data_IF_163007435616
#
_entry.id   IF_163007435616
#
_cell.length_a   1.000
_cell.length_b   1.000
_cell.length_c   1.000
_cell.angle_alpha   90.00
_cell.angle_beta   90.00
_cell.angle_gamma   90.00
#
_symmetry.space_group_name_H-M   'P 1'
#
loop_
_entity.id
_entity.type
_entity.pdbx_description
1 polymer ?
#
# COMPACT_ATOMS: atom_id res chain seq x y z
N UNK A 1 9.74 37.73 19.01
CA UNK A 1 9.56 36.71 18.03
C UNK A 1 10.36 35.53 19.13
N UNK A 2 11.32 35.73 19.45
CA UNK A 2 12.19 33.94 19.64
C UNK A 2 12.10 33.47 20.63
N UNK A 3 10.88 34.49 21.92
CA UNK A 3 11.02 33.53 23.08
C UNK A 3 9.52 33.02 22.70
N UNK A 4 8.62 33.07 22.17
CA UNK A 4 7.46 31.98 22.03
C UNK A 4 7.69 31.06 21.43
N UNK A 5 9.13 30.69 20.56
CA UNK A 5 9.34 29.42 20.14
C UNK A 5 10.27 28.51 21.18
N UNK A 6 10.69 28.97 22.18
CA UNK A 6 11.45 28.45 22.85
C UNK A 6 10.87 27.40 23.54
N UNK A 7 9.59 27.07 23.73
CA UNK A 7 8.89 26.13 24.53
C UNK A 7 8.43 25.29 23.36
N UNK A 8 8.54 25.57 22.10
CA UNK A 8 8.13 24.76 20.66
C UNK A 8 9.48 23.99 20.26
N UNK A 9 10.63 24.70 20.37
CA UNK A 9 11.94 24.29 20.12
C UNK A 9 12.00 22.72 21.12
N UNK A 10 11.51 22.74 22.28
CA UNK A 10 11.91 22.02 23.63
C UNK A 10 10.71 20.67 23.01
N UNK A 11 9.86 21.07 22.74
CA UNK A 11 8.91 19.92 22.43
C UNK A 11 9.16 19.66 20.55
N UNK A 12 9.87 20.14 19.94
CA UNK A 12 10.61 19.97 18.57
C UNK A 12 11.73 19.16 19.02
N UNK A 13 12.50 19.01 19.63
CA UNK A 13 13.69 18.29 20.10
C UNK A 13 13.76 16.89 20.90
N UNK A 14 12.12 16.33 20.15
CA UNK A 14 12.35 14.80 20.51
C UNK A 14 12.81 14.13 19.56
N UNK A 15 14.22 13.50 19.73
CA UNK A 15 15.36 13.20 19.18
C UNK A 15 14.82 12.07 19.22
N UNK A 16 14.29 11.67 18.22
CA UNK A 16 13.23 9.91 18.11
C UNK A 16 14.09 8.81 18.12
N UNK A 17 14.09 7.97 19.05
CA UNK A 17 14.77 6.88 19.13
C UNK A 17 14.18 5.88 18.02
N UNK A 18 15.34 5.57 17.21
CA UNK A 18 14.81 4.70 16.04
C UNK A 18 14.29 3.39 16.30
N UNK A 19 12.94 3.48 16.76
CA UNK A 19 12.43 1.72 16.93
C UNK A 19 11.67 1.10 15.57
N UNK A 20 11.88 1.93 14.86
CA UNK A 20 11.56 1.30 13.11
C UNK A 20 12.74 0.93 12.02
N UNK A 21 12.85 0.12 11.43
CA UNK A 21 13.46 0.06 9.94
C UNK A 21 12.96 0.90 8.81
N UNK A 22 13.67 1.14 8.20
CA UNK A 22 13.29 1.87 7.15
C UNK A 22 11.85 1.55 6.24
N UNK A 23 11.89 0.52 6.03
CA UNK A 23 10.74 -0.16 4.98
C UNK A 23 9.91 -0.08 6.27
N UNK A 24 9.85 -0.37 7.24
CA UNK A 24 8.65 -0.21 8.29
C UNK A 24 7.75 1.09 8.61
N UNK A 25 8.77 2.27 8.27
CA UNK A 25 8.73 3.36 8.33
C UNK A 25 7.51 3.96 7.21
N UNK A 26 7.98 3.84 5.86
CA UNK A 26 7.46 3.54 4.86
C UNK A 26 6.39 3.26 4.69
N UNK A 27 6.13 1.97 5.42
CA UNK A 27 4.54 1.39 5.45
C UNK A 27 3.77 2.57 6.14
N UNK A 28 3.89 2.73 7.26
CA UNK A 28 3.29 3.39 8.51
C UNK A 28 3.29 4.89 8.53
N UNK A 29 4.38 5.44 7.54
CA UNK A 29 4.41 6.72 7.62
C UNK A 29 4.22 7.31 5.98
N UNK A 30 4.39 7.01 5.26
CA UNK A 30 4.49 7.64 4.08
C UNK A 30 3.08 7.22 3.25
N UNK A 31 3.22 5.60 3.32
CA UNK A 31 1.97 5.23 2.29
C UNK A 31 0.25 5.74 3.08
N UNK A 32 0.82 5.60 4.18
CA UNK A 32 -0.65 6.57 5.20
C UNK A 32 -0.59 7.88 4.30
N UNK A 33 0.60 8.62 4.50
CA UNK A 33 0.26 10.18 4.28
C UNK A 33 -0.50 10.42 2.74
N UNK A 34 0.21 9.14 1.55
CA UNK A 34 -0.36 8.96 0.17
C UNK A 34 -1.61 8.51 -0.07
N UNK A 35 -2.20 7.50 1.14
CA UNK A 35 -3.74 7.33 1.21
C UNK A 35 -4.82 8.38 1.55
N UNK A 36 -4.31 9.49 2.84
CA UNK A 36 -4.96 10.02 3.29
C UNK A 36 -4.95 11.23 1.93
N UNK A 37 -3.90 11.67 1.62
CA UNK A 37 -3.86 12.70 0.20
C UNK A 37 -4.80 12.62 -0.82
N UNK A 38 -4.76 10.98 -1.37
CA UNK A 38 -5.78 10.69 -2.35
C UNK A 38 -6.91 10.69 -1.42
N UNK A 39 -7.18 10.12 -0.41
CA UNK A 39 -9.19 10.62 -0.21
C UNK A 39 -9.00 11.76 -0.33
N UNK A 40 -8.44 12.80 0.27
CA UNK A 40 -8.40 14.23 0.54
C UNK A 40 -8.87 15.08 -1.08
N UNK A 41 -8.07 14.43 -2.22
CA UNK A 41 -8.12 14.24 -3.42
C UNK A 41 -9.49 14.28 -4.40
N UNK A 42 -9.63 13.13 -4.08
CA UNK A 42 -11.21 12.64 -3.98
C UNK A 42 -12.27 13.28 -3.87
N UNK A 43 -11.99 13.53 -2.07
CA UNK A 43 -13.21 14.31 -2.25
C UNK A 43 -13.12 16.19 -2.14
N UNK A 44 -12.45 16.39 -3.23
CA UNK A 44 -12.18 18.13 -3.64
C UNK A 44 -12.85 18.31 -4.49
N UNK A 45 -14.33 18.64 -4.05
CA UNK A 45 -15.60 19.42 -5.37
C UNK A 45 -14.68 20.28 -6.43
N UNK A 46 -14.19 21.59 -5.41
CA UNK A 46 -13.76 22.60 -5.99
C UNK A 46 -12.92 22.02 -7.06
N UNK A 47 -12.00 21.31 -7.01
CA UNK A 47 -11.33 21.26 -8.51
C UNK A 47 -11.71 20.32 -9.56
N UNK A 48 -12.88 19.60 -9.25
CA UNK A 48 -13.24 18.44 -10.42
C UNK A 48 -14.99 18.62 -10.69
N UNK A 49 -15.12 19.94 -10.37
CA UNK A 49 -16.32 20.16 -10.59
C UNK A 49 -17.69 18.79 -9.71
N UNK A 50 -18.97 18.68 -10.32
CA UNK A 50 -19.65 17.60 -9.34
C UNK A 50 -19.25 16.17 -10.32
N UNK A 51 -19.50 15.07 -9.14
CA UNK A 51 -19.41 13.55 -9.31
C UNK A 51 -19.91 12.88 -10.34
N UNK A 52 -20.76 13.50 -10.76
CA UNK A 52 -21.58 12.75 -11.83
C UNK A 52 -22.27 13.90 -13.19
N UNK A 53 -22.09 13.85 -14.20
CA UNK A 53 -23.19 15.05 -14.82
C UNK A 53 -24.17 13.98 -15.87
N UNK A 54 -25.52 14.31 -16.13
CA UNK A 54 -26.36 13.52 -17.02
C UNK A 54 -26.91 14.17 -17.61
N UNK A 55 -26.77 14.08 -18.69
CA UNK A 55 -28.33 14.29 -19.58
C UNK A 55 -29.73 14.07 -19.72
N UNK A 56 -30.52 14.91 -19.67
CA UNK A 56 -31.73 14.31 -19.20
C UNK A 56 -32.61 15.51 -19.53
N UNK A 57 -34.02 15.05 -20.08
CA UNK A 57 -35.25 15.67 -20.46
C UNK A 57 -36.25 16.69 -19.57
N UNK A 58 -35.40 15.70 -17.97
CA UNK A 58 -36.44 16.41 -16.99
C UNK A 58 -35.80 17.83 -16.42
N UNK A 59 -36.98 19.02 -16.16
CA UNK A 59 -36.85 20.02 -15.61
C UNK A 59 -35.82 19.91 -14.30
N UNK A 60 -36.19 19.02 -13.60
CA UNK A 60 -35.08 19.08 -12.20
C UNK A 60 -33.79 18.00 -12.43
N UNK A 61 -32.73 18.57 -13.08
CA UNK A 61 -31.75 18.08 -13.33
C UNK A 61 -30.85 17.15 -12.11
N UNK A 62 -30.87 18.22 -11.31
CA UNK A 62 -29.97 18.18 -10.16
C UNK A 62 -31.27 16.81 -9.53
N UNK A 63 -32.52 16.31 -9.16
CA UNK A 63 -32.92 15.01 -8.83
C UNK A 63 -32.28 13.83 -9.49
N UNK A 64 -31.89 14.00 -10.72
CA UNK A 64 -31.80 12.52 -11.60
C UNK A 64 -30.09 12.96 -11.55
N UNK A 65 -29.57 14.15 -11.60
CA UNK A 65 -28.46 13.42 -10.97
C UNK A 65 -27.69 12.94 -10.09
N UNK A 66 -28.26 13.40 -8.09
CA UNK A 66 -28.51 12.98 -7.29
C UNK A 66 -29.20 11.18 -6.93
N UNK A 67 -29.78 11.49 -7.79
CA UNK A 67 -30.92 9.82 -8.00
C UNK A 67 -29.40 8.82 -8.32
N UNK A 68 -29.28 9.04 -9.69
CA UNK A 68 -28.29 8.58 -10.27
C UNK A 68 -26.99 8.28 -9.56
N UNK A 69 -26.23 9.54 -9.14
CA UNK A 69 -25.17 9.16 -8.01
C UNK A 69 -25.31 8.17 -6.95
N UNK A 70 -27.14 7.95 -6.16
CA UNK A 70 -27.29 7.24 -5.11
C UNK A 70 -27.52 5.87 -5.76
N UNK A 71 -28.42 5.82 -7.06
CA UNK A 71 -28.66 4.51 -7.26
C UNK A 71 -27.88 3.70 -8.23
N UNK A 72 -27.00 4.14 -8.35
CA UNK A 72 -25.82 3.89 -9.17
C UNK A 72 -26.22 4.07 -10.70
N UNK A 73 -24.82 3.53 -11.23
CA UNK A 73 -24.61 3.52 -12.83
C UNK A 73 -24.77 2.43 -13.18
N UNK A 74 -24.96 1.85 -14.79
CA UNK A 74 -24.52 1.06 -15.19
C UNK A 74 -24.08 0.96 -16.37
N UNK A 75 -22.96 0.14 -17.23
CA UNK A 75 -22.62 -0.16 -18.43
C UNK A 75 -23.20 -1.55 -18.71
N UNK A 76 -23.56 -2.01 -20.27
CA UNK A 76 -23.80 -2.73 -21.01
C UNK A 76 -22.87 -3.56 -21.06
N UNK A 77 -22.34 -4.75 -20.58
CA UNK A 77 -21.23 -5.67 -21.31
C UNK A 77 -21.93 -6.80 -22.79
N UNK A 78 -21.20 -6.47 -24.06
CA UNK A 78 -21.46 -7.06 -25.12
C UNK A 78 -20.55 -8.39 -24.47
N UNK A 79 -21.58 -9.49 -24.21
CA UNK A 79 -20.54 -10.87 -24.29
C UNK A 79 -20.78 -11.72 -25.78
N UNK A 80 -19.25 -11.78 -26.26
CA UNK A 80 -19.34 -12.46 -27.87
C UNK A 80 -19.80 -12.04 -28.49
N UNK A 81 -19.81 -10.82 -29.18
CA UNK A 81 -19.22 -10.42 -30.24
C UNK A 81 -17.89 -10.65 -30.84
N UNK A 82 -17.58 -11.63 -31.20
CA UNK A 82 -16.20 -11.84 -31.91
C UNK A 82 -16.60 -11.98 -33.09
N UNK A 83 -16.41 -10.63 -33.07
CA UNK A 83 -15.76 -9.81 -34.82
C UNK A 83 -15.98 -8.80 -34.80
N UNK A 84 -14.94 -7.78 -35.03
CA UNK A 84 -14.61 -7.13 -35.75
C UNK A 84 -14.56 -7.64 -37.50
N UNK A 85 -16.11 -7.90 -37.79
CA UNK A 85 -16.01 -8.09 -39.40
C UNK A 85 -17.24 -6.47 -39.64
N UNK A 86 -16.83 -6.20 -40.36
CA UNK A 86 -17.81 -5.23 -41.27
C UNK A 86 -18.87 -3.72 -40.43
N UNK A 87 -18.31 -2.58 -40.44
CA UNK A 87 -18.64 -1.62 -40.32
C UNK A 87 -19.16 -2.33 -42.24
N UNK A 88 -20.53 -2.27 -42.46
CA UNK A 88 -20.84 -2.07 -43.96
C UNK A 88 -20.57 -0.94 -44.89
N UNK A 89 -19.58 -1.13 -45.57
CA UNK A 89 -19.57 -0.04 -46.52
C UNK A 89 -20.59 0.52 -46.87
N UNK A 90 -20.85 2.03 -46.97
CA UNK A 90 -21.93 2.42 -47.79
C UNK A 90 -22.21 2.09 -49.12
N UNK A 91 -23.48 1.10 -49.50
CA UNK A 91 -23.43 0.43 -50.95
C UNK A 91 -23.38 1.85 -51.76
N UNK A 92 -22.22 1.59 -52.74
CA UNK A 92 -21.80 3.17 -53.62
C UNK A 92 -23.03 3.61 -54.39
N UNK A 93 -23.38 4.31 -54.35
CA UNK A 93 -24.67 5.01 -55.11
C UNK A 93 -24.80 4.72 -56.19
N UNK A 94 -24.64 4.03 -56.95
CA UNK A 94 -24.67 3.54 -58.61
C UNK A 94 -26.36 3.49 -58.32
N UNK A 95 -26.70 4.89 -59.22
CA UNK A 95 -28.10 5.11 -60.08
C UNK A 95 -28.61 4.34 -60.89
N UNK A 96 -29.25 3.67 -60.53
CA UNK A 96 -29.73 2.60 -60.90
C UNK A 96 -31.55 2.34 -59.72
N UNK A 97 -32.20 2.58 -60.31
CA UNK A 97 -33.66 2.30 -60.45
C UNK A 97 -33.95 1.19 -59.69
N UNK A 98 -33.83 0.35 -58.52
CA UNK A 98 -34.03 -0.61 -57.50
C UNK A 98 -35.00 -0.15 -56.28
N UNK A 99 -36.25 -0.57 -55.82
CA UNK A 99 -36.84 -0.26 -54.57
C UNK A 99 -36.18 -0.67 -53.82
N UNK A 100 -35.02 -0.40 -52.87
CA UNK A 100 -34.82 -0.83 -51.73
C UNK A 100 -35.97 -0.61 -51.28
N UNK A 101 -36.46 -2.26 -50.47
CA UNK A 101 -37.38 -1.93 -49.49
C UNK A 101 -37.34 -1.40 -48.62
N UNK A 102 -38.15 -0.57 -47.96
CA UNK A 102 -38.16 0.07 -46.76
C UNK A 102 -37.65 -0.61 -45.25
N UNK A 103 -37.99 -1.77 -45.46
CA UNK A 103 -37.58 -2.84 -44.38
C UNK A 103 -36.02 -3.26 -44.21
N UNK A 104 -35.22 -3.42 -45.77
CA UNK A 104 -33.73 -3.13 -45.48
C UNK A 104 -32.92 -2.12 -45.04
N UNK A 105 -34.00 -0.95 -45.38
CA UNK A 105 -33.59 0.06 -44.98
C UNK A 105 -33.30 0.28 -43.43
N UNK A 106 -34.38 -0.06 -42.89
CA UNK A 106 -34.87 -0.11 -41.44
C UNK A 106 -33.71 -1.11 -40.54
N UNK A 107 -33.62 -2.25 -41.65
CA UNK A 107 -32.74 -3.40 -40.52
C UNK A 107 -31.58 -2.86 -40.87
N UNK A 108 -30.90 -2.27 -41.99
CA UNK A 108 -29.53 -1.45 -41.86
C UNK A 108 -29.17 -0.18 -41.26
N UNK A 109 -30.27 0.42 -40.81
CA UNK A 109 -30.43 1.27 -39.94
C UNK A 109 -30.44 1.46 -38.57
N UNK A 110 -31.03 0.02 -38.42
CA UNK A 110 -30.64 -0.38 -36.66
C UNK A 110 -29.80 -1.42 -36.49
N UNK A 111 -29.01 -2.04 -37.74
CA UNK A 111 -27.21 -2.43 -37.28
C UNK A 111 -26.74 -1.36 -37.54
N UNK A 112 -26.74 -0.31 -38.07
CA UNK A 112 -25.65 0.77 -38.23
C UNK A 112 -25.94 1.54 -36.61
N UNK A 113 -27.04 1.71 -36.02
CA UNK A 113 -27.26 1.97 -34.81
C UNK A 113 -26.61 1.27 -34.06
N UNK A 114 -26.60 -0.43 -33.88
CA UNK A 114 -26.15 -1.30 -32.92
C UNK A 114 -24.61 -0.73 -33.34
N UNK A 115 -23.77 -0.23 -34.55
CA UNK A 115 -22.39 -0.13 -34.33
C UNK A 115 -22.15 1.25 -33.81
N UNK A 116 -23.01 2.42 -33.82
CA UNK A 116 -22.69 3.49 -33.06
C UNK A 116 -22.85 4.05 -31.96
N UNK A 117 -22.07 2.98 -30.82
CA UNK A 117 -21.95 3.19 -29.44
C UNK A 117 -21.23 4.74 -29.55
N UNK A 118 -21.98 5.70 -28.69
CA UNK A 118 -21.36 6.64 -28.00
C UNK A 118 -19.89 6.54 -27.39
N UNK A 119 -20.15 5.43 -26.80
CA UNK A 119 -18.99 5.06 -25.86
C UNK A 119 -19.16 3.38 -25.51
N UNK A 120 -17.78 3.16 -25.20
CA UNK A 120 -17.96 1.34 -24.82
C UNK A 120 -18.73 1.06 -23.83
N UNK A 121 -19.65 0.18 -24.15
CA UNK A 121 -20.75 0.35 -22.71
C UNK A 121 -21.84 0.46 -22.95
N UNK A 122 -22.12 1.74 -24.06
CA UNK A 122 -23.21 1.95 -23.66
C UNK A 122 -23.73 2.20 -24.91
N UNK A 123 -24.97 1.26 -25.04
CA UNK A 123 -26.04 0.90 -26.15
C UNK A 123 -26.91 0.46 -25.93
N UNK A 124 -28.07 0.45 -27.06
CA UNK A 124 -29.32 0.00 -26.57
C UNK A 124 -29.50 -1.31 -26.39
N UNK A 125 -30.00 -1.62 -25.35
CA UNK A 125 -30.20 -2.95 -24.48
C UNK A 125 -31.45 -3.98 -24.85
N UNK A 126 -30.44 -5.09 -25.14
CA UNK A 126 -31.44 -6.21 -25.89
C UNK A 126 -32.08 -7.07 -24.87
N UNK A 127 -33.23 -7.31 -24.53
CA UNK A 127 -33.57 -8.44 -23.46
C UNK A 127 -33.25 -9.85 -23.94
N UNK A 128 -31.93 -10.00 -22.56
CA UNK A 128 -32.00 -12.08 -22.96
C UNK A 128 -30.64 -11.88 -23.75
N UNK A 129 -29.67 -10.93 -24.44
CA UNK A 129 -28.58 -11.13 -24.36
C UNK A 129 -27.45 -10.38 -24.26
N UNK A 130 -28.14 -8.62 -23.25
CA UNK A 130 -26.52 -7.90 -22.73
C UNK A 130 -26.80 -8.15 -21.35
N UNK A 131 -25.37 -7.90 -20.73
CA UNK A 131 -25.75 -8.29 -19.36
C UNK A 131 -25.49 -6.83 -18.98
N UNK A 132 -26.08 -5.97 -17.93
CA UNK A 132 -25.94 -5.03 -17.11
C UNK A 132 -24.61 -5.31 -16.42
N UNK A 133 -23.51 -4.43 -16.59
CA UNK A 133 -22.68 -4.23 -14.76
C UNK A 133 -22.67 -3.16 -14.19
N UNK A 134 -23.17 -3.12 -12.96
CA UNK A 134 -23.45 -1.70 -12.24
C UNK A 134 -22.20 -1.45 -11.61
N UNK A 135 -21.89 0.04 -11.83
CA UNK A 135 -20.99 0.97 -11.46
C UNK A 135 -21.36 1.44 -10.27
N UNK A 136 -20.97 0.96 -9.21
CA UNK A 136 -21.29 1.55 -7.49
C UNK A 136 -20.04 1.83 -7.21
N UNK A 137 -18.78 1.51 -7.21
CA UNK A 137 -17.14 1.06 -6.54
C UNK A 137 -17.45 2.30 -6.56
N UNK A 138 -17.36 3.49 -6.90
CA UNK A 138 -16.91 5.02 -6.92
C UNK A 138 -17.34 5.69 -6.04
N UNK A 139 -18.83 5.63 -5.32
CA UNK A 139 -18.70 6.00 -3.90
C UNK A 139 -18.25 5.24 -2.86
N UNK A 140 -17.89 3.97 -2.65
CA UNK A 140 -17.11 4.01 -1.63
C UNK A 140 -15.36 3.99 -1.53
N UNK A 141 -14.85 4.27 -2.68
CA UNK A 141 -13.25 4.51 -3.15
C UNK A 141 -12.53 5.40 -2.20
N UNK A 142 -13.49 6.56 -1.30
CA UNK A 142 -12.85 7.13 -0.70
C UNK A 142 -13.18 6.32 0.53
N UNK A 143 -14.00 5.73 1.46
CA UNK A 143 -14.14 5.12 2.66
C UNK A 143 -13.22 3.66 2.50
N UNK A 144 -12.67 3.02 1.08
CA UNK A 144 -11.72 2.19 1.12
C UNK A 144 -10.65 2.69 1.22
N UNK A 145 -9.87 4.05 0.63
CA UNK A 145 -8.70 4.76 0.61
C UNK A 145 -8.50 5.55 2.37
N UNK A 146 -9.41 5.47 2.83
CA UNK A 146 -9.52 5.82 4.57
C UNK A 146 -9.26 4.75 4.95
N UNK A 147 -10.05 3.32 5.00
CA UNK A 147 -10.07 2.13 5.78
C UNK A 147 -8.20 1.40 5.43
N UNK A 148 -8.05 1.43 3.97
CA UNK A 148 -6.63 0.79 3.94
C UNK A 148 -5.40 1.97 4.39
N UNK A 149 -5.54 2.93 4.96
CA UNK A 149 -4.93 3.67 5.84
C UNK A 149 -4.68 3.77 7.24
N UNK A 150 -5.71 3.22 7.64
CA UNK A 150 -5.63 2.24 9.42
C UNK A 150 -5.33 1.24 9.33
N UNK A 151 -5.11 -0.03 8.11
CA UNK A 151 -4.68 -1.20 8.03
C UNK A 151 -2.96 -1.26 7.68
N UNK A 152 -2.93 -0.20 7.19
CA UNK A 152 -1.23 0.08 6.84
C UNK A 152 -0.58 0.66 7.95
N UNK A 153 -1.52 1.48 8.75
CA UNK A 153 -0.85 1.87 10.52
C UNK A 153 -0.88 0.61 10.98
N UNK A 154 -1.61 -0.17 11.43
CA UNK A 154 -2.04 -0.64 12.35
C UNK A 154 -0.97 -1.83 12.69
N UNK A 155 0.08 -2.00 12.18
CA UNK A 155 1.39 -3.29 12.57
C UNK A 155 2.29 -2.09 13.47
N UNK A 156 2.33 -0.42 13.12
CA UNK A 156 2.90 -0.17 13.71
C UNK A 156 2.52 0.31 15.21
N UNK A 157 1.16 0.69 15.20
CA UNK A 157 0.28 0.98 16.17
C UNK A 157 0.65 -0.01 17.31
N UNK A 158 0.78 -1.02 16.94
CA UNK A 158 0.88 -2.95 17.70
C UNK A 158 2.49 -2.79 18.00
N UNK A 159 2.93 -2.57 17.43
CA UNK A 159 4.84 -2.57 17.89
C UNK A 159 4.80 -1.38 18.57
N UNK A 160 4.39 -0.22 18.85
CA UNK A 160 4.85 0.78 19.40
C UNK A 160 4.23 0.34 21.28
N UNK A 161 2.90 -0.51 21.13
CA UNK A 161 2.27 -0.66 22.11
C UNK A 161 3.14 -1.67 22.37
N UNK A 162 3.36 -2.87 22.44
CA UNK A 162 4.65 -4.02 22.10
C UNK A 162 5.56 -4.02 22.82
N UNK A 163 6.35 -2.45 22.57
CA UNK A 163 7.69 -2.26 22.60
C UNK A 163 7.82 -1.11 24.33
N UNK A 164 6.41 -1.23 24.41
CA UNK A 164 6.68 -0.62 25.99
C UNK A 164 7.77 0.70 26.04
N UNK A 165 8.14 1.50 25.17
CA UNK A 165 9.03 2.58 25.30
C UNK A 165 10.92 1.84 26.05
N UNK A 166 11.13 0.45 25.85
CA UNK A 166 12.08 -0.29 26.31
C UNK A 166 13.13 0.18 25.76
N UNK A 167 13.69 0.29 24.54
CA UNK A 167 14.54 0.71 23.57
C UNK A 167 14.89 2.26 23.85
N UNK A 168 13.25 2.98 23.98
CA UNK A 168 13.83 4.24 25.06
C UNK A 168 14.34 4.55 25.47
N UNK A 169 13.78 3.89 26.85
CA UNK A 169 14.61 4.04 28.12
C UNK A 169 15.98 3.75 28.11
N UNK A 170 16.23 2.46 27.39
CA UNK A 170 17.75 1.72 27.10
C UNK A 170 18.87 2.79 26.71
N UNK A 171 18.59 3.44 25.90
CA UNK A 171 19.51 4.52 24.65
C UNK A 171 19.28 5.83 25.33
N UNK A 172 18.10 6.08 26.16
CA UNK A 172 17.57 7.93 26.67
C UNK A 172 18.98 8.26 26.97
N UNK A 173 18.99 9.44 26.44
CA UNK A 173 20.49 10.19 26.75
C UNK A 173 21.85 9.78 26.37
N UNK A 174 22.19 9.02 25.40
CA UNK A 174 23.39 8.15 25.43
C UNK A 174 23.58 8.60 23.32
N UNK A 175 22.55 9.34 23.02
CA UNK A 175 23.16 9.44 21.37
C UNK A 175 23.47 10.81 20.76
N UNK A 176 23.99 11.41 22.10
CA UNK A 176 24.34 13.08 21.62
C UNK A 176 26.21 12.54 21.39
N UNK A 177 26.59 13.40 20.85
CA UNK A 177 28.03 13.36 20.81
C UNK A 177 28.85 14.10 21.77
N UNK A 178 28.62 14.83 22.44
CA UNK A 178 29.11 15.49 23.74
C UNK A 178 28.72 14.73 25.15
N UNK A 179 28.59 13.75 25.37
CA UNK A 179 28.19 13.71 26.69
C UNK A 179 29.45 13.71 27.68
N UNK A 180 29.30 13.95 29.18
CA UNK A 180 29.69 14.16 30.26
C UNK A 180 30.25 12.47 30.47
N UNK A 181 32.07 12.34 30.95
CA UNK A 181 32.72 10.84 31.03
C UNK A 181 31.81 10.69 32.32
N UNK A 182 31.60 11.49 33.10
CA UNK A 182 30.41 10.20 34.36
C UNK A 182 29.14 10.07 33.71
N UNK A 183 28.57 10.69 32.84
CA UNK A 183 26.95 9.97 32.01
C UNK A 183 27.75 8.76 31.31
N UNK A 184 28.77 9.24 30.27
CA UNK A 184 29.08 8.00 29.58
C UNK A 184 29.48 6.69 30.37
N UNK A 185 30.38 6.38 31.20
CA UNK A 185 30.79 5.44 32.06
C UNK A 185 29.81 4.70 32.65
N UNK A 186 28.62 6.09 33.86
CA UNK A 186 27.37 5.05 34.30
C UNK A 186 26.83 4.48 33.18
N UNK A 187 26.62 5.12 32.43
CA UNK A 187 25.77 4.66 31.20
C UNK A 187 26.08 3.23 30.78
N UNK A 188 27.84 3.07 30.22
CA UNK A 188 28.19 1.61 29.70
C UNK A 188 28.15 0.74 30.66
N UNK A 189 27.97 0.92 31.97
CA UNK A 189 28.01 -0.05 33.00
C UNK A 189 26.50 -0.35 32.85
N UNK A 190 25.70 0.44 33.03
CA UNK A 190 24.47 -0.27 32.90
C UNK A 190 23.78 -1.05 31.76
N UNK A 191 24.33 -0.66 30.62
CA UNK A 191 23.94 -1.59 29.50
C UNK A 191 25.34 -2.71 29.61
N UNK A 192 26.26 -3.07 30.28
CA UNK A 192 27.15 -4.11 30.65
C UNK A 192 26.37 -4.93 31.40
N UNK A 193 25.72 -4.57 32.37
CA UNK A 193 24.88 -5.01 33.42
C UNK A 193 23.53 -5.77 33.13
N UNK A 194 23.33 -4.89 31.94
CA UNK A 194 21.89 -5.53 31.41
C UNK A 194 22.12 -6.49 30.50
N UNK A 195 22.63 -6.39 29.64
CA UNK A 195 23.46 -7.74 28.76
C UNK A 195 24.29 -9.00 29.40
N UNK A 196 24.71 -8.90 30.46
CA UNK A 196 25.25 -9.81 31.30
C UNK A 196 24.27 -10.35 32.46
N UNK A 197 23.12 -9.88 32.74
CA UNK A 197 21.85 -10.37 33.20
C UNK A 197 21.27 -11.58 32.45
N UNK A 198 20.22 -12.78 33.03
CA UNK A 198 20.07 -13.42 32.53
C UNK A 198 18.36 -12.92 31.97
N UNK A 199 18.52 -12.31 30.73
CA UNK A 199 16.94 -11.91 30.42
C UNK A 199 16.85 -12.45 29.10
N UNK A 200 17.08 -13.55 28.73
CA UNK A 200 16.97 -14.46 27.57
C UNK A 200 15.46 -14.82 26.77
N UNK A 201 14.95 -14.80 27.71
CA UNK A 201 13.32 -15.13 27.07
C UNK A 201 12.56 -13.73 26.53
N UNK A 202 13.00 -12.54 27.64
CA UNK A 202 12.53 -11.20 27.30
C UNK A 202 12.98 -10.70 25.89
N UNK A 203 14.66 -11.23 25.75
CA UNK A 203 15.22 -10.57 24.61
C UNK A 203 14.01 -11.10 23.04
N UNK A 204 14.14 -12.39 23.42
CA UNK A 204 13.49 -13.59 22.47
C UNK A 204 12.01 -13.02 22.02
N UNK A 205 11.58 -12.60 22.98
CA UNK A 205 10.39 -12.51 22.99
C UNK A 205 9.79 -11.01 22.34
N UNK A 206 10.75 -10.06 22.36
CA UNK A 206 11.10 -8.86 21.82
C UNK A 206 11.30 -9.07 20.55
N UNK A 207 12.25 -9.63 20.02
CA UNK A 207 12.75 -9.76 18.51
C UNK A 207 11.47 -11.08 17.39
N UNK A 208 10.50 -12.03 18.74
CA UNK A 208 9.64 -12.12 18.33
C UNK A 208 8.24 -11.52 18.01
N UNK A 209 7.82 -10.61 18.86
CA UNK A 209 7.01 -9.76 18.57
C UNK A 209 7.62 -8.38 17.38
N UNK A 210 8.69 -7.91 17.37
CA UNK A 210 8.85 -7.18 15.72
C UNK A 210 8.95 -8.28 14.69
N UNK A 211 9.44 -9.56 14.47
CA UNK A 211 9.20 -9.89 13.40
C UNK A 211 7.77 -10.62 13.15
N UNK A 212 7.15 -10.80 14.15
CA UNK A 212 5.68 -10.56 13.63
C UNK A 212 4.60 -9.73 12.95
N UNK A 213 5.38 -8.18 13.54
CA UNK A 213 4.78 -7.16 12.67
C UNK A 213 5.71 -6.80 11.80
N UNK A 214 6.86 -7.23 11.40
CA UNK A 214 7.26 -7.36 10.04
C UNK A 214 6.85 -8.53 8.93
N UNK A 215 6.28 -9.69 10.05
CA UNK A 215 5.23 -10.61 8.79
C UNK A 215 4.06 -9.73 8.72
N UNK A 216 3.52 -9.27 9.38
CA UNK A 216 2.11 -8.55 9.03
C UNK A 216 1.94 -7.18 8.37
N UNK A 217 3.05 -6.43 8.27
CA UNK A 217 3.24 -5.61 7.20
C UNK A 217 3.30 -6.34 5.98
N UNK A 218 4.11 -7.54 5.52
CA UNK A 218 4.11 -7.74 4.51
C UNK A 218 2.64 -8.70 3.79
N UNK A 219 2.11 -9.33 4.77
CA UNK A 219 0.66 -10.07 4.85
C UNK A 219 -0.56 -8.75 4.11
N UNK A 220 -0.53 -7.76 5.06
CA UNK A 220 -1.16 -6.48 5.10
C UNK A 220 -0.80 -6.09 2.97
N UNK A 221 0.44 -5.91 3.18
CA UNK A 221 0.42 -5.72 1.14
C UNK A 221 -0.08 -6.63 0.40
N UNK A 222 0.11 -7.53 0.62
CA UNK A 222 -0.13 -8.75 -0.55
C UNK A 222 -1.85 -8.90 -0.06
N UNK A 223 -2.60 -9.10 0.70
CA UNK A 223 -3.82 -8.48 1.14
C UNK A 223 -4.35 -7.68 0.47
N UNK A 224 -3.89 -6.52 0.66
CA UNK A 224 -4.24 -5.09 0.07
C UNK A 224 -4.42 -5.40 -1.44
N UNK A 225 -3.69 -5.90 -2.05
CA UNK A 225 -3.10 -5.70 -3.94
C UNK A 225 -4.41 -6.79 -4.30
N UNK A 226 -4.39 -8.11 -3.50
CA UNK A 226 -5.29 -8.90 -3.23
C UNK A 226 -7.40 -8.52 -3.61
N UNK A 227 -7.50 -7.67 -2.23
CA UNK A 227 -8.69 -7.14 -2.26
C UNK A 227 -8.67 -5.89 -3.06
N UNK A 228 -7.90 -4.99 -3.69
CA UNK A 228 -8.17 -4.25 -4.50
C UNK A 228 -8.80 -5.28 -6.49
N UNK A 229 -8.37 -6.56 -6.29
CA UNK A 229 -8.18 -6.61 -7.45
C UNK A 229 -9.73 -7.42 -7.60
N UNK A 230 -9.89 -8.00 -6.02
CA UNK A 230 -11.46 -8.19 -6.47
C UNK A 230 -12.28 -7.06 -6.38
N UNK A 231 -12.25 -5.62 -5.73
CA UNK A 231 -12.91 -4.57 -5.39
C UNK A 231 -13.10 -3.73 -6.85
N UNK A 232 -11.99 -4.05 -7.47
CA UNK A 232 -12.01 -3.30 -8.83
C UNK A 232 -12.23 -4.41 -10.01
N UNK A 233 -12.65 -5.20 -9.98
CA UNK A 233 -12.90 -6.41 -11.00
C UNK A 233 -12.04 -7.03 -11.45
N UNK A 234 -11.12 -6.80 -11.48
CA UNK A 234 -10.08 -7.88 -12.13
C UNK A 234 -9.10 -6.03 -12.77
N UNK A 235 -9.32 -5.72 -12.19
CA UNK A 235 -8.88 -4.44 -12.52
C UNK A 235 -6.86 -4.28 -12.94
N UNK A 236 -6.29 -4.99 -12.33
CA UNK A 236 -4.86 -5.21 -12.46
C UNK A 236 -4.36 -6.28 -13.43
N UNK A 237 -5.15 -6.63 -13.32
CA UNK A 237 -4.83 -8.26 -14.43
C UNK A 237 -5.52 -7.07 -16.16
N UNK A 238 -6.81 -6.71 -16.00
CA UNK A 238 -6.81 -5.69 -16.86
C UNK A 238 -5.61 -4.96 -17.64
N UNK A 239 -5.27 -4.16 -17.00
CA UNK A 239 -4.53 -3.03 -16.50
C UNK A 239 -2.81 -2.96 -17.09
N UNK A 240 -2.76 -4.22 -16.94
CA UNK A 240 -1.29 -4.91 -17.19
C UNK A 240 -1.46 -5.37 -18.52
N UNK A 241 -2.36 -5.94 -19.13
CA UNK A 241 -2.50 -6.34 -20.81
C UNK A 241 -2.41 -4.95 -21.00
N UNK A 242 -3.22 -3.92 -20.64
CA UNK A 242 -3.62 -2.33 -21.20
C UNK A 242 -1.95 -2.08 -21.42
N UNK A 243 -0.98 -2.03 -20.39
CA UNK A 243 0.18 -1.69 -20.16
C UNK A 243 1.18 -2.36 -21.47
N UNK A 244 0.68 -3.55 -21.72
CA UNK A 244 1.57 -4.58 -22.99
C UNK A 244 1.36 -3.67 -24.15
N UNK A 245 0.51 -2.73 -24.48
CA UNK A 245 0.47 -1.81 -25.81
C UNK A 245 0.95 -0.79 -26.02
N UNK A 246 1.50 -0.04 -24.78
CA UNK A 246 2.10 1.20 -24.81
C UNK A 246 3.23 1.18 -26.09
N UNK A 247 4.31 0.09 -25.53
CA UNK A 247 5.28 0.26 -26.09
C UNK A 247 4.85 -0.32 -28.10
N UNK A 248 3.85 -0.42 -27.94
CA UNK A 248 3.14 -0.71 -29.91
C UNK A 248 2.83 0.43 -30.46
N UNK A 249 2.64 2.02 -29.22
CA UNK A 249 1.69 3.32 -29.21
C UNK A 249 0.41 3.14 -30.20
N UNK A 250 0.22 2.13 -29.44
CA UNK A 250 -1.64 1.35 -29.84
C UNK A 250 -2.62 2.49 -28.83
N UNK A 251 -2.64 3.73 -28.89
CA UNK A 251 -3.46 4.08 -28.07
C UNK A 251 -5.00 4.02 -28.16
N UNK A 252 -5.16 3.67 -29.36
CA UNK A 252 -7.12 2.92 -28.95
C UNK A 252 -7.14 2.13 -28.47
N UNK A 253 -6.52 0.98 -28.51
CA UNK A 253 -6.11 -0.37 -27.68
C UNK A 253 -5.88 -0.25 -26.36
N UNK A 254 -5.65 1.18 -26.32
CA UNK A 254 -5.13 1.10 -24.55
C UNK A 254 -6.40 2.56 -24.05
N UNK A 255 -7.23 2.89 -24.90
CA UNK A 255 -8.32 3.51 -24.37
C UNK A 255 -9.59 2.97 -24.38
N UNK A 256 -9.64 1.35 -24.45
CA UNK A 256 -10.81 0.48 -25.13
C UNK A 256 -10.58 -0.02 -23.81
N UNK A 257 -9.29 -0.64 -23.55
CA UNK A 257 -9.53 -1.34 -22.31
C UNK A 257 -9.14 -0.57 -21.01
N UNK A 258 -8.87 0.59 -20.82
CA UNK A 258 -9.14 1.34 -19.82
C UNK A 258 -10.53 2.02 -19.42
N UNK A 259 -11.23 2.41 -20.42
CA UNK A 259 -12.70 2.90 -20.33
C UNK A 259 -13.60 1.45 -19.96
N UNK A 260 -13.18 0.43 -20.08
CA UNK A 260 -13.71 -1.27 -19.57
C UNK A 260 -13.25 -1.50 -17.85
N UNK A 261 -12.68 -0.77 -17.27
CA UNK A 261 -12.45 -0.71 -16.30
C UNK A 261 -12.62 0.54 -15.49
N UNK A 262 -12.40 1.81 -15.76
CA UNK A 262 -13.02 2.97 -15.26
C UNK A 262 -13.60 3.79 -16.45
N UNK A 263 -14.85 3.53 -16.66
CA UNK A 263 -16.05 3.42 -17.42
C UNK A 263 -16.04 5.19 -16.94
N UNK A 264 -16.03 5.90 -18.26
CA UNK A 264 -16.27 7.55 -17.85
C UNK A 264 -17.61 8.04 -18.16
N UNK A 265 -18.50 7.11 -19.17
CA UNK A 265 -19.68 6.93 -19.54
C UNK A 265 -20.35 6.18 -19.62
N UNK A 266 -21.44 6.49 -19.04
CA UNK A 266 -22.64 5.16 -18.26
C UNK A 266 -24.11 5.73 -18.66
N UNK A 267 -24.86 4.92 -18.32
CA UNK A 267 -26.29 4.68 -18.44
C UNK A 267 -26.86 4.61 -17.02
N UNK A 268 -28.08 5.33 -16.92
CA UNK A 268 -28.39 5.87 -15.67
C UNK A 268 -30.07 5.52 -15.59
N UNK A 269 -30.42 5.13 -14.98
CA UNK A 269 -32.68 4.30 -15.43
C UNK A 269 -32.87 5.10 -14.01
N UNK A 270 -33.69 6.62 -14.55
CA UNK A 270 -34.75 7.19 -13.69
C UNK A 270 -36.27 6.53 -13.24
N UNK A 271 -36.51 5.95 -12.56
CA UNK A 271 -37.83 5.37 -12.71
C UNK A 271 -39.08 6.42 -12.01
N UNK A 272 -40.03 6.74 -12.64
CA UNK A 272 -40.86 8.12 -12.26
C UNK A 272 -42.43 7.48 -12.45
N UNK A 273 -43.57 8.33 -11.87
CA UNK A 273 -44.43 7.44 -11.84
C UNK A 273 -45.47 8.33 -12.24
N UNK A 274 -46.26 8.45 -13.07
CA UNK A 274 -47.30 8.69 -13.72
C UNK A 274 -48.58 9.16 -12.60
N UNK A 275 -49.57 10.09 -13.13
CA UNK A 275 -50.92 10.34 -12.81
C UNK A 275 -51.72 8.79 -12.17
N UNK A 276 -51.47 7.92 -13.04
CA UNK A 276 -52.31 6.45 -13.06
C UNK A 276 -51.46 5.54 -12.16
N UNK A 277 -50.15 6.30 -11.41
CA UNK A 277 -49.21 5.24 -10.89
C UNK A 277 -48.93 3.91 -11.62
N UNK A 278 -48.43 4.53 -13.30
CA UNK A 278 -47.82 3.02 -13.94
C UNK A 278 -46.22 4.26 -13.66
N UNK A 279 -45.37 3.15 -13.61
CA UNK A 279 -44.01 3.51 -14.11
C UNK A 279 -43.57 3.51 -15.16
N UNK A 280 -42.89 4.77 -15.54
CA UNK A 280 -41.98 5.49 -16.73
C UNK A 280 -40.96 5.50 -16.69
N UNK A 281 -39.85 4.21 -17.32
CA UNK A 281 -38.18 4.44 -17.23
C UNK A 281 -37.73 5.11 -18.07
N UNK A 282 -36.89 6.15 -17.70
CA UNK A 282 -36.40 7.13 -18.56
C UNK A 282 -34.34 6.60 -18.20
N UNK A 283 -33.97 6.48 -19.29
CA UNK A 283 -32.67 6.40 -20.12
C UNK A 283 -31.73 7.42 -19.83
N UNK A 284 -31.03 7.54 -18.68
CA UNK A 284 -30.42 9.16 -19.30
C UNK A 284 -28.77 8.54 -19.12
N UNK A 285 -27.88 9.24 -19.89
CA UNK A 285 -26.64 9.21 -20.39
C UNK A 285 -25.89 10.04 -19.32
N UNK A 286 -24.82 9.31 -18.61
CA UNK A 286 -24.35 10.02 -17.34
C UNK A 286 -22.41 10.23 -18.15
N UNK A 287 -22.26 11.45 -17.92
CA UNK A 287 -20.66 11.15 -17.90
C UNK A 287 -20.07 11.33 -16.37
N UNK A 288 -18.90 10.41 -15.95
CA UNK A 288 -18.74 10.24 -14.80
C UNK A 288 -16.83 10.74 -14.22
N UNK A 289 -16.91 12.32 -14.47
CA UNK A 289 -15.60 12.85 -14.39
C UNK A 289 -14.71 12.16 -12.78
N UNK A 290 -15.15 11.86 -11.97
CA UNK A 290 -14.58 10.91 -11.11
C UNK A 290 -13.89 10.15 -11.31
N UNK A 291 -14.01 9.47 -12.41
CA UNK A 291 -13.82 8.18 -12.62
C UNK A 291 -12.22 8.16 -13.67
N UNK A 292 -11.97 9.37 -14.21
CA UNK A 292 -11.11 9.68 -15.08
C UNK A 292 -9.97 10.02 -13.55
N UNK A 293 -10.17 10.35 -12.54
CA UNK A 293 -9.33 10.64 -10.99
C UNK A 293 -9.09 9.69 -10.71
N UNK A 294 -9.77 8.71 -10.09
CA UNK A 294 -9.72 7.25 -9.93
C UNK A 294 -8.87 6.49 -11.07
N UNK A 295 -9.36 6.42 -12.34
CA UNK A 295 -7.88 5.84 -13.01
C UNK A 295 -6.55 6.31 -12.94
N UNK A 296 -6.47 7.68 -12.51
CA UNK A 296 -4.77 7.89 -12.46
C UNK A 296 -4.59 7.59 -11.05
N UNK A 297 -5.08 7.78 -10.06
CA UNK A 297 -4.89 7.36 -8.55
C UNK A 297 -4.80 6.15 -8.24
N UNK A 298 -5.21 5.01 -8.88
CA UNK A 298 -5.10 3.82 -8.91
C UNK A 298 -4.07 3.57 -9.43
N UNK A 299 -3.50 3.65 -10.72
CA UNK A 299 -2.34 3.17 -11.11
C UNK A 299 -1.10 3.92 -10.22
N UNK A 300 -1.39 4.88 -10.10
CA UNK A 300 0.15 5.65 -9.19
C UNK A 300 -0.30 4.38 -7.61
N UNK A 301 -0.94 4.17 -6.93
CA UNK A 301 -1.03 3.54 -5.67
C UNK A 301 -0.93 2.00 -6.05
N UNK A 302 -0.96 1.51 -7.24
CA UNK A 302 -0.73 -0.05 -8.11
C UNK A 302 1.01 -0.11 -7.89
N UNK A 303 1.70 0.57 -8.58
CA UNK A 303 3.03 1.03 -8.66
C UNK A 303 3.24 1.26 -6.79
N UNK A 304 2.69 2.07 -6.02
CA UNK A 304 3.20 2.36 -4.85
C UNK A 304 3.41 1.01 -4.35
N UNK A 305 2.19 -0.12 -4.40
CA UNK A 305 1.94 -0.89 -3.36
C UNK A 305 2.43 -2.27 -4.19
N UNK A 306 3.01 -2.93 -5.23
CA UNK A 306 3.96 -3.04 -5.49
C UNK A 306 5.09 -3.22 -5.30
N UNK A 307 5.87 -1.79 -5.00
CA UNK A 307 6.62 -1.47 -4.56
C UNK A 307 6.87 -1.97 -3.34
N UNK A 308 5.58 -1.66 -2.50
CA UNK A 308 6.02 -2.12 -0.54
C UNK A 308 5.74 -3.62 -0.93
N UNK A 309 5.25 -4.18 -1.07
CA UNK A 309 5.14 -5.47 -1.38
C UNK A 309 6.66 -6.43 -1.31
N UNK A 310 6.96 -5.25 -2.80
CA UNK A 310 8.60 -5.82 -2.82
C UNK A 310 9.45 -5.60 -1.61
N UNK A 311 9.62 -4.63 -1.29
CA UNK A 311 10.31 -3.92 -0.64
C UNK A 311 10.38 -4.84 1.06
N UNK A 312 9.15 -4.94 1.49
CA UNK A 312 8.83 -5.82 2.81
C UNK A 312 9.08 -7.08 2.50
N UNK A 313 8.81 -7.92 1.05
CA UNK A 313 9.22 -9.09 1.24
C UNK A 313 11.14 -9.21 1.31
N UNK A 314 11.63 -8.21 0.60
CA UNK A 314 13.16 -8.32 0.23
C UNK A 314 13.32 -8.13 2.01
N UNK A 315 12.77 -7.22 2.78
CA UNK A 315 13.19 -7.23 3.70
C UNK A 315 13.18 -8.26 5.06
N UNK A 316 12.05 -9.04 5.13
CA UNK A 316 12.12 -10.53 5.51
C UNK A 316 12.63 -11.26 5.07
N UNK A 317 13.20 -11.41 3.86
CA UNK A 317 14.09 -12.55 3.00
C UNK A 317 15.31 -11.94 3.49
N UNK A 318 15.88 -10.83 4.06
CA UNK A 318 17.21 -10.52 4.85
C UNK A 318 16.63 -10.87 6.14
N UNK A 319 15.97 -10.75 6.79
CA UNK A 319 15.75 -11.13 7.94
C UNK A 319 16.07 -12.70 8.40
N UNK A 320 15.10 -13.50 6.98
CA UNK A 320 14.97 -14.85 7.72
C UNK A 320 16.88 -15.17 7.65
N UNK A 321 17.82 -14.84 6.21
CA UNK A 321 18.49 -15.04 5.88
C UNK A 321 19.77 -14.82 7.07
N UNK A 322 19.08 -14.04 7.62
CA UNK A 322 19.94 -13.37 8.96
C UNK A 322 19.87 -14.12 10.16
N UNK A 323 18.36 -15.06 10.19
CA UNK A 323 18.29 -15.70 11.24
C UNK A 323 18.84 -17.00 11.18
N UNK A 324 18.72 -17.95 9.82
CA UNK A 324 19.34 -18.81 9.62
C UNK A 324 21.02 -18.92 9.66
N UNK A 325 21.69 -17.78 9.12
CA UNK A 325 23.15 -17.77 9.31
C UNK A 325 23.53 -17.20 10.02
N UNK A 326 24.83 -17.57 10.50
CA UNK A 326 25.59 -17.12 11.78
C UNK A 326 26.20 -16.12 11.23
N UNK A 327 26.75 -16.27 10.31
CA UNK A 327 28.06 -15.52 9.08
C UNK A 327 27.44 -14.37 8.77
N UNK A 328 26.85 -14.20 8.77
CA UNK A 328 25.91 -12.94 8.42
C UNK A 328 25.37 -11.73 9.34
N UNK A 329 25.03 -12.70 10.36
CA UNK A 329 25.06 -11.90 11.65
C UNK A 329 26.31 -11.36 12.42
N UNK A 330 27.45 -12.03 12.32
CA UNK A 330 28.80 -11.70 12.77
C UNK A 330 28.77 -10.00 11.80
N UNK A 331 28.98 -10.63 10.07
CA UNK A 331 29.35 -9.39 9.03
C UNK A 331 28.60 -7.98 9.47
N UNK A 332 27.06 -8.54 9.89
CA UNK A 332 26.23 -7.26 9.69
C UNK A 332 26.99 -6.23 11.32
N UNK A 333 26.90 -7.19 11.91
CA UNK A 333 27.49 -6.09 13.24
C UNK A 333 29.05 -5.91 12.93
N UNK A 334 29.74 -6.59 12.32
CA UNK A 334 31.11 -5.83 11.65
C UNK A 334 31.14 -4.84 10.89
N UNK A 335 30.24 -4.90 10.14
CA UNK A 335 30.13 -3.28 9.47
C UNK A 335 29.99 -2.11 9.92
N UNK A 336 29.35 -2.26 11.69
CA UNK A 336 28.97 -1.17 12.16
C UNK A 336 29.78 -1.01 13.47
N UNK A 337 30.88 -2.03 13.56
CA UNK A 337 32.41 -2.01 14.39
C UNK A 337 33.27 -1.54 14.11
N UNK A 338 33.48 -1.04 12.92
CA UNK A 338 34.49 -0.15 11.50
C UNK A 338 36.00 -0.36 12.34
N UNK A 339 36.40 -0.74 13.55
CA UNK A 339 37.58 -0.61 13.96
C UNK A 339 38.17 -1.78 15.06
N UNK A 340 36.96 -3.32 15.06
CA UNK A 340 37.62 -3.69 15.67
C UNK A 340 38.24 -5.63 15.34
N UNK A 341 38.91 -5.84 15.87
CA UNK A 341 39.75 -7.17 15.06
C UNK A 341 38.83 -8.00 15.06
N UNK A 342 38.23 -8.99 14.37
CA UNK A 342 37.47 -10.18 14.21
C UNK A 342 37.37 -11.30 15.19
N UNK A 343 38.65 -11.50 15.56
CA UNK A 343 38.40 -12.64 16.72
C UNK A 343 37.63 -12.02 17.51
N UNK A 344 37.64 -10.82 18.54
CA UNK A 344 37.45 -10.31 19.67
C UNK A 344 35.27 -10.41 19.51
N UNK A 345 35.03 -10.08 18.33
CA UNK A 345 33.60 -10.33 17.61
C UNK A 345 33.27 -11.33 17.88
N UNK A 346 33.94 -12.48 17.51
CA UNK A 346 33.87 -14.06 17.29
C UNK A 346 33.52 -14.54 18.46
N UNK A 347 34.49 -14.54 20.04
CA UNK A 347 34.45 -14.52 20.85
C UNK A 347 32.82 -13.87 21.34
N UNK A 348 32.59 -13.08 21.30
CA UNK A 348 31.34 -12.56 22.08
C UNK A 348 30.49 -13.25 21.52
N UNK A 349 30.17 -13.36 20.20
CA UNK A 349 28.74 -13.83 19.31
C UNK A 349 29.06 -15.14 19.84
N UNK A 350 30.22 -16.14 20.29
CA UNK A 350 29.86 -17.80 19.98
C UNK A 350 28.64 -17.72 21.36
N UNK A 351 28.43 -16.94 22.16
CA UNK A 351 27.83 -17.32 23.51
C UNK A 351 26.34 -16.44 23.54
N UNK A 352 25.94 -15.56 22.38
CA UNK A 352 24.96 -14.29 22.24
C UNK A 352 23.34 -15.18 21.77
N UNK A 353 22.55 -15.50 22.45
CA UNK A 353 21.69 -15.53 21.39
C UNK A 353 20.76 -14.71 20.91
N UNK A 354 19.89 -15.78 19.82
CA UNK A 354 19.25 -14.69 18.30
C UNK A 354 18.75 -13.35 18.97
N UNK A 355 18.30 -13.45 20.17
CA UNK A 355 17.31 -12.24 20.53
C UNK A 355 18.17 -11.07 21.49
N UNK A 356 19.43 -11.58 22.03
CA UNK A 356 20.39 -10.71 22.47
C UNK A 356 20.79 -10.10 21.28
N UNK A 357 21.37 -10.76 19.88
CA UNK A 357 21.87 -10.53 18.73
C UNK A 357 21.16 -8.94 17.91
N UNK A 358 19.51 -9.54 18.48
CA UNK A 358 18.57 -8.51 17.34
C UNK A 358 18.47 -7.32 18.18
N UNK A 359 18.28 -7.32 19.99
CA UNK A 359 18.05 -6.25 20.58
C UNK A 359 19.41 -5.24 20.39
N UNK A 360 20.90 -6.05 20.54
CA UNK A 360 22.20 -5.25 20.09
C UNK A 360 22.26 -4.62 19.64
N UNK A 361 21.52 -5.25 17.98
CA UNK A 361 21.30 -3.84 16.74
C UNK A 361 20.44 -3.01 16.58
N UNK A 362 19.59 -3.05 17.71
CA UNK A 362 18.63 -1.92 17.91
C UNK A 362 19.57 -1.12 18.21
N UNK A 363 20.18 -1.63 19.64
CA UNK A 363 20.98 -0.09 20.77
C UNK A 363 22.16 0.47 19.76
N UNK A 364 22.86 -0.52 19.20
CA UNK A 364 24.07 -0.23 18.28
C UNK A 364 23.51 0.96 17.21
N UNK A 365 22.05 1.19 16.89
CA UNK A 365 21.94 2.08 15.95
C UNK A 365 21.24 3.85 16.43
N UNK A 366 20.91 3.38 17.79
CA UNK A 366 20.42 4.22 18.49
C UNK A 366 21.59 5.24 19.47
N UNK A 367 22.73 4.46 19.71
CA UNK A 367 23.92 4.68 20.43
C UNK A 367 25.05 5.29 19.42
N UNK A 368 25.87 6.14 20.39
CA UNK A 368 26.85 6.54 19.49
C UNK A 368 28.05 5.61 19.44
N UNK A 369 28.69 5.32 18.25
CA UNK A 369 29.39 4.26 17.78
C UNK A 369 30.51 3.88 18.66
N UNK A 370 31.15 5.16 19.55
CA UNK A 370 32.19 4.73 20.24
C UNK A 370 31.89 4.29 21.42
N UNK A 371 30.69 4.50 22.08
CA UNK A 371 30.07 3.78 23.23
C UNK A 371 29.49 2.84 22.99
N UNK A 372 29.41 2.27 21.57
CA UNK A 372 28.85 0.66 21.44
C UNK A 372 29.88 -0.16 21.50
N UNK A 373 31.02 0.25 20.64
CA UNK A 373 32.48 0.08 20.77
C UNK A 373 32.83 -0.40 21.85
N UNK A 374 32.78 0.52 23.10
CA UNK A 374 33.36 0.11 24.44
C UNK A 374 32.40 -0.55 25.08
N UNK A 375 31.20 -1.12 24.84
CA UNK A 375 30.11 -2.11 25.29
C UNK A 375 30.52 -3.30 24.72
N UNK A 376 30.95 -3.39 23.49
CA UNK A 376 31.43 -4.84 22.85
C UNK A 376 32.85 -5.23 23.79
N UNK A 377 33.47 -4.35 23.95
CA UNK A 377 35.18 -4.26 24.68
C UNK A 377 34.60 -5.20 25.87
N UNK A 378 34.22 -4.25 27.04
CA UNK A 378 33.59 -4.76 27.78
C UNK A 378 32.74 -5.91 28.04
N UNK A 379 31.88 -6.23 27.28
CA UNK A 379 31.30 -7.60 27.25
C UNK A 379 32.36 -8.59 26.99
N UNK A 380 33.21 -8.35 26.02
CA UNK A 380 34.27 -9.50 25.75
C UNK A 380 35.20 -9.70 26.70
N UNK A 381 35.26 -8.93 27.83
CA UNK A 381 36.29 -9.24 29.04
C UNK A 381 35.96 -9.47 29.65
N UNK A 382 33.99 -9.94 30.30
CA UNK A 382 33.52 -9.75 31.36
C UNK A 382 33.06 -11.80 31.36
N UNK A 383 33.13 -11.74 29.92
CA UNK A 383 32.63 -13.43 29.21
C UNK A 383 34.21 -14.15 29.06
N UNK A 384 35.34 -13.48 28.98
CA UNK A 384 36.28 -14.60 28.73
C UNK A 384 36.65 -14.30 30.31
N UNK A 385 36.29 -14.06 31.39
CA UNK A 385 36.53 -13.84 32.64
C UNK A 385 35.87 -15.59 33.34
N UNK A 386 34.44 -15.10 33.08
CA UNK A 386 33.70 -16.43 32.78
C UNK A 386 34.05 -17.62 32.32
N UNK A 387 34.44 -17.63 31.05
CA UNK A 387 34.75 -18.86 30.70
C UNK A 387 36.23 -19.65 31.85
N UNK A 388 37.06 -18.45 31.80
CA UNK A 388 38.18 -19.14 32.62
C UNK A 388 38.05 -19.73 34.14
N UNK A 389 37.18 -19.10 34.86
CA UNK A 389 36.16 -19.58 36.16
C UNK A 389 35.52 -20.72 36.03
N UNK A 390 34.66 -21.01 35.13
CA UNK A 390 34.10 -22.15 34.48
C UNK A 390 35.22 -23.85 34.24
N UNK A 391 36.07 -23.31 33.55
CA UNK A 391 36.83 -24.22 33.34
C UNK A 391 38.18 -24.42 35.27
N UNK A 392 37.79 -23.34 35.75
CA UNK A 392 39.02 -23.84 36.76
C UNK A 392 37.66 -24.73 37.47
N UNK A 393 36.61 -24.79 37.92
CA UNK A 393 35.76 -25.12 38.65
C UNK A 393 35.71 -26.49 38.30
N UNK A 394 36.27 -27.02 36.98
CA UNK A 394 35.52 -28.35 36.33
C UNK A 394 37.15 -29.03 36.64
N UNK A 395 38.10 -28.64 36.68
CA UNK A 395 39.45 -29.04 37.16
C UNK A 395 39.76 -29.10 38.62
N UNK A 396 38.63 -28.84 39.74
CA UNK A 396 38.72 -29.18 40.97
C UNK A 396 37.66 -29.66 41.84
N UNK A 397 37.27 -30.61 40.53
CA UNK A 397 36.33 -31.63 41.10
C UNK A 397 36.79 -32.84 41.53
N UNK A 398 37.07 -33.27 43.20
CA UNK A 398 37.71 -34.33 43.45
C UNK A 398 36.45 -35.57 42.72
N UNK A 399 37.66 -36.48 42.73
CA UNK A 399 37.43 -37.63 41.78
C UNK A 399 36.60 -38.74 43.23
#
# INVERSE_FOLDING_TARGET
MYSAVKPLSKYLQFKSIRIYDAVFTIHSKCTVVILLTCSLLLSARQYFGDPIQCISEEKNINYVQSYCWTMGTYIIKLDNFSDRQLLPTPPALRAGRNRISLRRLADYNEEYARAMSIAEGVGPEIRGQTQRVYLRYYQWVIILLLFQSFVFYFPSCLWKVWEGQRLKQLCSEVGEALLSDQTYNTRLRLLVKYFTTDYEDMHYCYMAKYVFCELLNFLISILNILALEVFLNGFWSKYLHALATIPLYDWDRWNHISSRVFPKIAKCEVLKYGASGTASIMDNLCILPLNILNEKIFVCLWCWFLLMAFMSGLNLLCRLAMMLSRTLRELMIRSQLRFMTKQHVQRVFRDLTIGDWFLLMKVSVNVNPMLFRDLMDELCEQRSTHSSTSSLTLLESPA
#
